data_IF_189398088540
#
_entry.id   IF_189398088540
#
_cell.length_a   1.000
_cell.length_b   1.000
_cell.length_c   1.000
_cell.angle_alpha   90.00
_cell.angle_beta   90.00
_cell.angle_gamma   90.00
#
_symmetry.space_group_name_H-M   'P 1'
#
loop_
_entity.id
_entity.type
_entity.pdbx_description
1 polymer ?
#
# COMPACT_ATOMS: atom_id res chain seq x y z
N UNK A 1 -14.02 -11.56 -3.15
CA UNK A 1 -15.19 -11.01 -2.38
C UNK A 1 -16.20 -11.33 -3.27
N UNK A 2 -16.19 -11.14 -4.61
CA UNK A 2 -17.08 -11.65 -5.37
C UNK A 2 -17.68 -13.31 -4.90
N UNK A 3 -16.94 -14.34 -5.18
CA UNK A 3 -16.92 -15.41 -4.21
C UNK A 3 -17.75 -15.65 -3.08
N UNK A 4 -17.03 -14.65 -2.06
CA UNK A 4 -17.76 -14.60 -0.72
C UNK A 4 -19.00 -14.41 -1.00
N UNK A 5 -19.36 -12.76 -1.74
CA UNK A 5 -21.00 -12.80 -1.95
C UNK A 5 -21.66 -13.80 -2.20
N UNK A 6 -21.14 -14.44 -3.33
CA UNK A 6 -21.85 -15.59 -3.66
C UNK A 6 -21.97 -16.80 -3.26
N UNK A 7 -21.02 -17.30 -2.25
CA UNK A 7 -21.02 -18.22 -1.48
C UNK A 7 -22.14 -18.01 -0.51
N UNK A 8 -22.02 -16.54 0.61
CA UNK A 8 -22.75 -16.17 1.67
C UNK A 8 -24.38 -16.17 0.93
N UNK A 9 -24.64 -15.09 0.02
CA UNK A 9 -26.11 -15.11 -0.40
C UNK A 9 -26.88 -16.54 -1.02
N UNK A 10 -26.09 -17.14 -1.72
CA UNK A 10 -26.12 -18.11 -2.59
C UNK A 10 -26.28 -19.35 -1.83
N UNK A 11 -25.39 -19.51 -0.63
CA UNK A 11 -25.42 -20.93 0.43
C UNK A 11 -26.93 -20.49 1.49
N UNK A 12 -27.54 -19.25 1.88
CA UNK A 12 -28.44 -18.95 1.97
C UNK A 12 -29.69 -18.88 1.00
N UNK A 13 -29.96 -18.90 0.71
CA UNK A 13 -30.97 -19.13 -0.55
C UNK A 13 -31.12 -20.56 -0.83
N UNK A 14 -29.84 -21.12 -1.21
CA UNK A 14 -30.09 -22.83 -1.01
C UNK A 14 -30.42 -23.16 0.29
N UNK A 15 -30.23 -22.78 1.15
CA UNK A 15 -30.86 -23.21 2.51
C UNK A 15 -31.96 -23.00 2.52
N UNK A 16 -33.26 -22.24 1.63
CA UNK A 16 -34.51 -22.07 1.93
C UNK A 16 -34.64 -20.40 2.46
N UNK A 17 -33.76 -19.48 2.77
CA UNK A 17 -33.78 -18.65 3.39
C UNK A 17 -34.64 -17.43 2.20
N UNK A 18 -34.93 -16.45 3.34
CA UNK A 18 -36.47 -15.28 2.31
C UNK A 18 -35.35 -14.00 2.17
N UNK A 19 -34.76 -13.96 0.81
CA UNK A 19 -33.53 -12.97 0.48
C UNK A 19 -34.93 -11.67 0.51
N UNK A 20 -35.86 -11.33 0.86
CA UNK A 20 -36.68 -10.27 0.79
C UNK A 20 -36.34 -9.90 2.07
N UNK A 21 -36.06 -10.19 2.82
CA UNK A 21 -35.91 -9.85 4.53
C UNK A 21 -34.78 -8.56 4.10
N UNK A 22 -34.07 -9.55 3.65
CA UNK A 22 -32.06 -9.12 3.79
C UNK A 22 -32.37 -7.55 2.96
N UNK A 23 -33.10 -7.98 1.78
CA UNK A 23 -33.11 -6.84 0.73
C UNK A 23 -33.86 -5.71 0.76
N UNK A 24 -35.41 -5.72 1.95
CA UNK A 24 -35.53 -4.88 2.34
C UNK A 24 -35.23 -4.27 3.36
N UNK A 25 -34.23 -4.58 4.54
CA UNK A 25 -33.57 -3.82 5.37
C UNK A 25 -31.91 -3.55 5.07
N UNK A 26 -31.31 -4.13 4.22
CA UNK A 26 -30.20 -3.05 3.76
C UNK A 26 -30.33 -1.94 3.06
N UNK A 27 -31.22 -1.04 2.85
CA UNK A 27 -30.96 -0.20 2.24
C UNK A 27 -30.88 0.89 4.11
N UNK A 28 -31.51 0.15 4.98
CA UNK A 28 -31.70 1.16 6.17
C UNK A 28 -30.09 0.93 7.20
N UNK A 29 -30.29 -0.51 7.35
CA UNK A 29 -28.69 -0.75 7.91
C UNK A 29 -27.64 -0.38 7.36
N UNK A 30 -27.50 -0.71 6.12
CA UNK A 30 -26.15 -0.18 5.39
C UNK A 30 -26.15 1.47 5.54
N UNK A 31 -27.37 2.21 5.83
CA UNK A 31 -27.33 3.60 5.64
C UNK A 31 -26.59 3.70 7.23
N UNK A 32 -27.15 3.16 8.64
CA UNK A 32 -26.72 3.40 9.99
C UNK A 32 -25.26 2.82 10.42
N UNK A 33 -25.24 1.88 9.77
CA UNK A 33 -23.41 1.53 10.07
C UNK A 33 -22.91 1.67 8.89
N UNK A 34 -22.99 1.88 7.71
CA UNK A 34 -21.99 2.57 6.31
C UNK A 34 -21.84 4.16 7.14
N UNK A 35 -23.03 4.84 7.33
CA UNK A 35 -22.81 6.48 7.11
C UNK A 35 -22.17 6.62 8.47
N UNK A 36 -22.63 5.61 9.85
CA UNK A 36 -21.60 5.62 10.67
C UNK A 36 -19.80 5.01 10.74
N UNK A 37 -19.69 4.36 10.32
CA UNK A 37 -18.29 3.96 9.84
C UNK A 37 -17.61 4.94 8.90
N UNK A 38 -18.13 5.27 8.25
CA UNK A 38 -17.49 6.77 7.63
C UNK A 38 -17.54 8.13 8.06
N UNK A 39 -18.67 8.45 9.22
CA UNK A 39 -18.25 9.48 9.85
C UNK A 39 -17.25 9.19 10.95
N UNK A 40 -17.04 8.05 11.73
CA UNK A 40 -16.33 8.26 12.43
C UNK A 40 -14.36 7.84 11.64
N UNK A 41 -14.51 7.32 10.43
CA UNK A 41 -13.20 7.00 9.90
C UNK A 41 -12.92 8.72 9.80
N UNK A 42 -13.84 9.25 9.26
CA UNK A 42 -13.40 11.28 8.74
C UNK A 42 -12.66 11.51 9.87
N UNK A 43 -13.89 11.46 11.03
CA UNK A 43 -13.23 11.74 12.20
C UNK A 43 -12.12 11.51 13.39
N UNK A 44 -11.18 10.35 12.42
CA UNK A 44 -10.59 9.74 13.28
C UNK A 44 -9.46 10.27 12.39
N UNK A 45 -9.22 10.20 11.21
CA UNK A 45 -8.17 10.63 9.87
C UNK A 45 -7.89 12.00 10.03
N UNK A 46 -6.72 12.64 9.60
CA UNK A 46 -6.69 13.63 8.80
C UNK A 46 -6.95 13.82 7.54
N UNK A 47 -6.90 15.05 6.39
CA UNK A 47 -6.93 15.17 5.37
C UNK A 47 -6.14 14.09 4.23
N UNK A 48 -5.18 14.60 4.87
CA UNK A 48 -4.02 13.61 3.94
C UNK A 48 -4.35 12.16 4.15
N UNK A 49 -4.72 10.89 4.90
CA UNK A 49 -4.47 10.23 4.78
C UNK A 49 -5.98 9.62 4.67
N UNK A 50 -6.94 10.82 4.41
CA UNK A 50 -8.34 10.44 3.73
C UNK A 50 -8.18 10.65 2.29
N UNK A 51 -7.40 11.15 1.77
CA UNK A 51 -6.89 10.85 0.48
C UNK A 51 -5.80 10.28 -0.01
N UNK A 52 -5.04 9.67 0.66
CA UNK A 52 -3.88 8.78 0.45
C UNK A 52 -4.98 7.11 0.58
N UNK A 53 -5.57 7.29 1.32
CA UNK A 53 -6.38 5.77 1.69
C UNK A 53 -7.61 5.74 0.60
N UNK A 54 -8.01 6.84 -0.13
CA UNK A 54 -9.45 7.15 -1.15
C UNK A 54 -8.35 6.31 -2.32
N UNK A 55 -7.03 6.95 -2.62
CA UNK A 55 -5.84 6.51 -3.61
C UNK A 55 -5.21 5.38 -4.09
N UNK A 56 -5.38 4.97 -2.45
CA UNK A 56 -4.81 3.43 -2.21
C UNK A 56 -6.01 2.48 -2.70
N UNK A 57 -7.09 2.87 -2.28
CA UNK A 57 -8.33 1.55 -2.66
C UNK A 57 -8.35 1.55 -4.31
N UNK A 58 -7.73 2.56 -5.16
CA UNK A 58 -7.64 1.89 -6.39
C UNK A 58 -6.07 1.15 -6.46
N UNK A 59 -5.37 1.31 -6.34
CA UNK A 59 -3.95 0.40 -5.88
C UNK A 59 -4.44 -1.22 -6.40
N UNK A 60 -5.57 -1.41 -4.87
CA UNK A 60 -6.32 -3.08 -5.10
C UNK A 60 -6.19 -3.48 -6.04
N UNK A 61 -7.23 -2.76 -7.05
CA UNK A 61 -6.96 -3.69 -8.54
C UNK A 61 -5.82 -3.53 -9.45
N UNK A 62 -4.89 -2.71 -9.37
CA UNK A 62 -3.92 -2.46 -10.24
C UNK A 62 -2.88 -3.30 -9.51
N UNK A 63 -2.68 -3.75 -8.72
CA UNK A 63 -1.54 -4.18 -7.61
C UNK A 63 -0.35 -2.66 -7.41
N UNK A 64 1.14 -3.78 -7.12
CA UNK A 64 2.16 -3.09 -6.81
C UNK A 64 2.70 -2.27 -7.64
N UNK A 65 3.10 -0.91 -7.63
CA UNK A 65 3.69 -0.28 -8.81
C UNK A 65 4.89 -0.81 -9.48
N UNK A 66 5.71 -1.06 -8.97
CA UNK A 66 6.88 -1.86 -9.13
C UNK A 66 6.86 -3.05 -9.75
N UNK A 67 7.40 -2.97 -11.15
CA UNK A 67 7.71 -4.32 -11.44
C UNK A 67 9.09 -5.06 -11.89
N UNK A 68 9.72 -6.20 -12.37
CA UNK A 68 10.22 -6.88 -12.98
C UNK A 68 11.53 -5.85 -13.52
N UNK A 69 11.13 -5.00 -14.43
CA UNK A 69 11.58 -4.30 -15.35
C UNK A 69 11.95 -2.41 -14.79
N UNK A 70 11.21 -2.33 -13.85
CA UNK A 70 11.39 -1.23 -12.54
C UNK A 70 12.56 -1.54 -11.95
N UNK A 71 12.83 -2.66 -11.50
CA UNK A 71 13.95 -2.90 -11.19
C UNK A 71 15.37 -3.17 -11.42
N UNK A 72 14.92 -3.62 -12.58
CA UNK A 72 16.21 -3.79 -13.78
C UNK A 72 16.59 -2.17 -13.74
N UNK A 73 16.01 -1.27 -14.01
CA UNK A 73 16.40 0.18 -14.50
C UNK A 73 16.58 0.61 -13.59
N UNK A 74 15.93 0.08 -11.78
CA UNK A 74 16.94 1.41 -10.94
C UNK A 74 18.15 0.21 -10.46
N UNK A 75 18.40 -0.89 -10.81
CA UNK A 75 20.15 -1.54 -10.99
C UNK A 75 20.84 -0.60 -11.69
N UNK A 76 20.50 -0.34 -13.02
CA UNK A 76 21.01 0.51 -14.40
C UNK A 76 21.43 1.67 -13.71
N UNK A 77 19.99 2.11 -13.31
CA UNK A 77 20.52 3.36 -12.95
C UNK A 77 21.66 3.69 -11.70
N UNK A 78 21.53 3.19 -10.40
CA UNK A 78 22.17 2.86 -9.38
C UNK A 78 23.59 2.65 -10.12
N UNK A 79 23.93 1.80 -10.80
CA UNK A 79 25.72 1.43 -11.89
C UNK A 79 25.65 2.22 -12.28
N UNK A 80 25.18 3.21 -12.94
CA UNK A 80 25.68 4.70 -13.63
C UNK A 80 26.13 5.63 -12.89
N UNK A 81 25.20 6.15 -11.53
CA UNK A 81 25.23 6.69 -10.65
C UNK A 81 26.78 6.95 -9.66
N UNK A 82 26.73 5.51 -9.45
CA UNK A 82 27.73 5.53 -8.53
C UNK A 82 28.83 4.84 -9.32
N UNK A 83 29.09 4.71 -10.48
CA UNK A 83 30.58 4.57 -11.52
C UNK A 83 30.62 6.38 -11.34
N UNK A 84 30.09 6.92 -12.11
CA UNK A 84 30.21 8.75 -11.66
C UNK A 84 30.84 9.13 -10.96
N UNK A 85 30.16 8.89 -9.47
CA UNK A 85 30.54 9.07 -8.37
C UNK A 85 31.70 8.49 -7.67
N UNK A 86 32.05 7.74 -8.21
CA UNK A 86 33.62 6.57 -8.07
C UNK A 86 34.72 7.17 -8.91
N UNK A 87 34.64 8.03 -10.35
CA UNK A 87 35.37 8.27 -11.02
C UNK A 87 35.60 9.83 -10.54
N UNK A 88 34.75 10.39 -10.33
CA UNK A 88 34.35 12.04 -9.64
C UNK A 88 33.62 12.61 -8.84
N UNK A 89 33.68 12.88 -7.72
CA UNK A 89 32.98 13.14 -6.99
C UNK A 89 32.07 14.86 -7.39
N UNK A 90 33.18 15.15 -8.03
CA UNK A 90 32.69 16.06 -8.34
C UNK A 90 31.29 16.46 -9.57
N UNK A 91 31.52 15.21 -10.89
CA UNK A 91 30.41 15.31 -11.98
C UNK A 91 29.17 14.63 -11.65
N UNK A 92 29.08 13.75 -10.20
CA UNK A 92 27.68 13.79 -9.55
C UNK A 92 26.89 15.11 -9.42
N UNK A 93 27.59 15.72 -9.37
CA UNK A 93 26.78 16.78 -8.51
C UNK A 93 25.68 16.92 -9.46
N UNK A 94 25.50 17.89 -10.50
CA UNK A 94 24.77 18.07 -11.33
C UNK A 94 23.82 17.01 -11.89
N UNK A 95 23.42 15.76 -11.46
CA UNK A 95 22.78 14.69 -11.59
C UNK A 95 21.76 14.81 -10.09
N UNK A 96 22.71 15.17 -9.04
CA UNK A 96 21.49 15.11 -7.98
C UNK A 96 21.15 16.37 -7.70
N UNK A 97 21.46 17.36 -7.69
CA UNK A 97 21.32 18.74 -7.57
C UNK A 97 19.47 19.18 -8.66
N UNK A 98 19.76 18.58 -10.18
CA UNK A 98 18.82 18.88 -10.97
C UNK A 98 18.86 17.29 -11.62
N UNK A 99 17.90 16.17 -10.85
CA UNK A 99 17.68 15.04 -11.63
C UNK A 99 16.61 15.20 -12.69
N UNK A 100 15.99 16.14 -12.85
CA UNK A 100 15.20 16.22 -13.96
C UNK A 100 15.77 16.70 -15.01
N UNK A 101 17.10 17.00 -15.21
CA UNK A 101 17.92 17.73 -15.96
C UNK A 101 19.09 17.08 -16.43
N UNK A 102 19.35 16.02 -15.57
CA UNK A 102 20.19 14.75 -15.53
C UNK A 102 20.01 13.79 -16.71
N UNK A 103 20.88 13.65 -17.80
CA UNK A 103 20.43 12.79 -18.68
C UNK A 103 20.67 11.06 -18.37
N UNK A 104 21.29 10.59 -16.85
CA UNK A 104 21.12 9.52 -16.24
C UNK A 104 19.71 9.24 -15.95
N UNK A 105 19.12 9.73 -15.05
CA UNK A 105 17.66 9.59 -14.55
C UNK A 105 16.40 9.97 -15.59
N UNK A 106 17.34 11.04 -16.77
CA UNK A 106 16.00 10.94 -18.10
C UNK A 106 15.96 9.39 -18.40
N UNK A 107 16.53 8.20 -18.42
CA UNK A 107 16.30 7.42 -19.15
C UNK A 107 15.34 6.73 -18.67
N UNK A 108 14.48 6.41 -17.10
CA UNK A 108 14.09 6.32 -16.16
C UNK A 108 13.42 6.63 -16.02
N UNK A 109 12.09 7.20 -16.79
CA UNK A 109 11.12 8.28 -16.27
C UNK A 109 10.33 7.87 -15.17
N UNK A 110 10.11 6.57 -15.17
CA UNK A 110 9.28 5.68 -14.00
C UNK A 110 9.94 6.45 -12.87
N UNK A 111 11.32 6.04 -12.66
CA UNK A 111 11.80 6.44 -11.06
C UNK A 111 11.92 7.68 -11.30
N UNK A 112 12.52 8.62 -12.00
CA UNK A 112 12.51 10.08 -11.89
C UNK A 112 11.20 10.58 -11.62
N UNK A 113 9.95 10.23 -11.85
CA UNK A 113 8.89 10.61 -11.56
C UNK A 113 8.11 10.57 -10.06
N UNK A 114 9.05 9.16 -9.78
CA UNK A 114 8.91 8.98 -8.06
C UNK A 114 9.49 9.61 -7.31
N UNK A 115 9.30 10.86 -6.46
CA UNK A 115 9.77 11.79 -5.97
C UNK A 115 10.32 11.18 -4.45
N UNK A 116 10.13 10.22 -3.80
CA UNK A 116 10.59 9.52 -2.68
C UNK A 116 11.96 8.75 -3.24
N UNK A 117 11.68 8.07 -4.35
CA UNK A 117 12.93 7.93 -4.48
C UNK A 117 14.30 8.48 -5.27
N UNK A 118 13.46 9.57 -5.75
CA UNK A 118 14.62 10.40 -6.12
C UNK A 118 15.64 10.93 -5.21
N UNK A 119 14.51 11.72 -4.07
CA UNK A 119 14.85 12.21 -3.26
C UNK A 119 16.09 11.17 -2.85
N UNK A 120 15.29 10.51 -2.00
CA UNK A 120 16.28 9.10 -1.10
C UNK A 120 17.45 8.77 -2.46
N UNK A 121 17.74 8.80 -3.06
CA UNK A 121 19.11 8.55 -4.47
C UNK A 121 19.87 9.68 -3.57
N UNK A 122 19.27 11.05 -4.02
CA UNK A 122 19.99 12.15 -4.18
C UNK A 122 20.55 12.30 -3.07
N UNK A 123 19.76 12.03 -2.05
CA UNK A 123 20.09 13.19 -0.59
C UNK A 123 21.26 11.87 -0.19
N UNK A 124 21.46 10.97 -0.04
CA UNK A 124 21.78 9.75 0.33
C UNK A 124 23.30 10.01 -0.56
N UNK A 125 23.51 10.32 -1.42
CA UNK A 125 24.24 10.48 -2.31
C UNK A 125 24.99 11.58 -1.66
N UNK A 126 24.37 12.71 -1.54
CA UNK A 126 24.72 13.76 -1.23
C UNK A 126 25.44 13.73 0.26
N UNK A 127 24.57 12.94 1.28
CA UNK A 127 25.25 12.90 2.35
C UNK A 127 26.47 12.24 2.47
N UNK A 128 26.94 11.46 1.57
CA UNK A 128 27.97 10.51 1.55
C UNK A 128 29.44 11.14 0.78
N UNK A 129 28.99 12.54 -0.05
CA UNK A 129 30.08 13.26 -0.60
C UNK A 129 30.46 14.45 0.85
N UNK A 130 29.34 14.97 1.43
CA UNK A 130 29.70 15.60 2.66
C UNK A 130 30.69 14.53 3.74
N UNK A 131 29.85 13.76 4.20
CA UNK A 131 30.56 12.94 5.27
C UNK A 131 30.85 11.81 5.29
N UNK A 132 31.65 11.20 4.06
CA UNK A 132 32.59 10.13 3.56
C UNK A 132 33.20 9.42 4.70
N UNK A 133 33.43 10.23 5.81
CA UNK A 133 34.44 9.66 6.97
C UNK A 133 33.15 8.77 7.79
N UNK A 134 32.08 8.96 7.72
CA UNK A 134 30.90 8.78 8.98
C UNK A 134 29.96 7.66 8.25
N UNK A 135 30.80 6.42 8.02
CA UNK A 135 29.63 5.60 7.05
C UNK A 135 28.25 5.11 8.06
N UNK A 136 28.54 5.02 9.08
CA UNK A 136 27.46 5.00 10.58
C UNK A 136 26.21 5.68 10.18
N UNK A 137 26.89 7.12 10.39
CA UNK A 137 25.81 8.37 10.51
C UNK A 137 24.91 8.64 9.18
N UNK A 138 25.49 7.77 7.96
CA UNK A 138 24.83 8.46 6.72
C UNK A 138 23.76 6.61 6.76
N UNK A 139 24.29 6.15 7.32
CA UNK A 139 23.33 4.75 7.51
C UNK A 139 22.26 4.38 8.04
N UNK A 140 22.73 5.26 9.40
CA UNK A 140 21.57 5.35 10.00
C UNK A 140 20.26 6.47 9.22
N UNK A 141 20.67 7.76 9.13
CA UNK A 141 20.12 8.64 8.27
C UNK A 141 19.07 7.80 6.98
N UNK A 142 19.46 6.83 6.59
CA UNK A 142 19.23 6.55 5.14
C UNK A 142 18.32 5.40 5.67
N UNK A 143 18.33 4.29 6.88
CA UNK A 143 17.36 3.82 8.07
C UNK A 143 16.34 4.31 8.16
N UNK A 144 16.73 5.77 8.99
CA UNK A 144 15.25 6.24 9.40
C UNK A 144 14.40 6.70 8.03
N UNK A 145 14.93 7.01 7.08
CA UNK A 145 14.52 7.62 6.18
C UNK A 145 13.52 6.24 5.38
N UNK A 146 14.03 4.91 5.40
CA UNK A 146 13.37 4.13 5.21
C UNK A 146 12.04 3.62 6.00
N UNK A 147 12.25 3.54 7.00
CA UNK A 147 11.33 3.39 8.48
C UNK A 147 10.07 4.45 8.27
N UNK A 148 10.20 5.76 8.28
CA UNK A 148 9.83 6.95 7.92
C UNK A 148 8.72 6.73 6.74
N UNK A 149 9.48 6.32 5.49
CA UNK A 149 8.64 5.88 4.33
C UNK A 149 7.52 4.44 4.59
N UNK A 150 8.14 3.84 5.19
CA UNK A 150 7.38 2.67 5.33
C UNK A 150 6.03 3.40 6.06
N UNK A 151 5.89 3.71 7.31
CA UNK A 151 5.22 4.30 8.30
C UNK A 151 3.98 4.88 7.35
N UNK A 152 4.54 5.80 7.34
CA UNK A 152 3.80 6.66 6.36
C UNK A 152 2.81 6.01 5.29
N UNK A 153 3.97 4.83 4.30
CA UNK A 153 2.75 3.94 3.21
C UNK A 153 1.82 3.72 3.77
N UNK A 154 1.87 3.45 5.05
CA UNK A 154 1.06 2.19 5.98
C UNK A 154 -0.31 2.80 6.26
N UNK A 155 -0.19 4.37 6.31
CA UNK A 155 -1.53 4.98 7.68
C UNK A 155 -2.69 4.71 6.52
N UNK A 156 -3.15 4.78 5.21
CA UNK A 156 -3.82 4.24 4.78
C UNK A 156 -4.57 2.91 4.86
N UNK A 157 -3.54 2.01 4.59
CA UNK A 157 -4.43 0.87 5.38
C UNK A 157 -4.28 0.64 6.52
N UNK A 158 -3.66 1.17 7.65
CA UNK A 158 -4.29 1.01 9.23
C UNK A 158 -5.19 1.84 9.20
N UNK A 159 -5.89 2.80 8.47
CA UNK A 159 -7.07 3.73 8.01
C UNK A 159 -8.08 3.02 7.81
N UNK A 160 -8.08 1.92 7.00
CA UNK A 160 -9.23 0.81 6.71
C UNK A 160 -9.10 -0.20 7.50
N UNK A 161 -8.26 -0.84 8.15
CA UNK A 161 -8.47 -1.78 9.67
C UNK A 161 -8.96 -1.31 9.96
N UNK A 162 -9.14 -0.45 10.80
CA UNK A 162 -9.51 0.36 11.41
C UNK A 162 -10.92 0.64 11.65
N UNK A 163 -11.45 1.02 10.28
CA UNK A 163 -12.55 0.97 9.80
C UNK A 163 -13.23 -0.31 9.98
N UNK A 164 -12.66 -1.54 9.48
CA UNK A 164 -12.85 -2.77 9.58
C UNK A 164 -13.24 -3.36 10.35
N UNK A 165 -12.76 -2.94 11.51
CA UNK A 165 -12.78 -3.37 13.42
C UNK A 165 -13.71 -2.81 13.59
N UNK A 166 -14.31 -1.41 13.22
CA UNK A 166 -15.37 -0.91 13.75
C UNK A 166 -16.79 -1.70 13.65
N UNK A 167 -17.29 -2.13 12.35
CA UNK A 167 -18.24 -2.59 11.66
C UNK A 167 -18.87 -3.49 12.55
N UNK A 168 -18.16 -4.41 12.91
CA UNK A 168 -19.12 -5.67 13.47
C UNK A 168 -19.59 -4.91 14.82
N UNK A 169 -19.53 -3.96 15.41
CA UNK A 169 -19.76 -2.98 16.67
C UNK A 169 -21.20 -1.79 16.47
N UNK A 170 -20.73 -1.78 14.96
CA UNK A 170 -21.74 -0.88 14.59
C UNK A 170 -22.82 -1.83 13.93
N UNK A 171 -22.76 -3.11 13.95
CA UNK A 171 -23.95 -3.57 13.39
C UNK A 171 -24.26 -3.84 14.68
N UNK A 172 -24.00 -4.29 15.73
CA UNK A 172 -24.59 -4.38 17.02
C UNK A 172 -25.17 -3.28 17.47
N UNK A 173 -25.13 -2.19 17.00
CA UNK A 173 -25.76 -0.41 17.11
C UNK A 173 -26.67 -0.75 16.54
N UNK A 174 -26.58 -0.91 15.40
CA UNK A 174 -28.08 -1.11 14.11
C UNK A 174 -28.84 -2.28 14.92
N UNK A 175 -28.69 -2.94 14.88
CA UNK A 175 -29.80 -4.17 15.27
C UNK A 175 -30.56 -4.10 16.85
N UNK A 176 -29.94 -3.06 17.81
CA UNK A 176 -30.25 -2.66 19.32
C UNK A 176 -31.15 -1.92 18.71
N UNK A 177 -30.91 -1.07 17.37
CA UNK A 177 -32.42 0.49 17.42
C UNK A 177 -33.41 -0.97 16.76
N UNK A 178 -32.93 -1.52 15.33
CA UNK A 178 -33.84 -2.24 14.90
C UNK A 178 -34.94 -3.28 16.17
N UNK A 179 -34.21 -3.72 17.26
CA UNK A 179 -34.84 -4.15 17.79
C UNK A 179 -36.06 -2.88 19.01
N UNK A 180 -35.62 -2.18 19.31
CA UNK A 180 -36.15 -0.86 20.22
C UNK A 180 -37.00 -0.56 18.64
N UNK A 181 -37.36 -0.51 17.73
CA UNK A 181 -38.10 -0.18 16.84
C UNK A 181 -39.17 -1.24 16.81
N UNK A 182 -39.06 -2.73 16.86
CA UNK A 182 -39.58 -3.74 17.04
C UNK A 182 -40.53 -3.67 18.07
N UNK A 183 -40.12 -3.44 19.30
CA UNK A 183 -40.46 -3.34 20.63
C UNK A 183 -41.94 -2.04 20.63
N UNK A 184 -41.67 -1.03 20.34
CA UNK A 184 -42.53 0.13 20.20
C UNK A 184 -43.54 -0.50 19.16
N UNK A 185 -43.65 -1.45 18.18
CA UNK A 185 -44.76 -1.96 17.57
C UNK A 185 -45.17 -3.40 18.30
N UNK A 186 -44.94 -3.44 19.66
CA UNK A 186 -45.49 -4.53 19.88
C UNK A 186 -47.16 -5.40 19.84
N UNK A 187 -47.78 -4.34 19.60
CA UNK A 187 -49.54 -4.59 19.40
C UNK A 187 -49.45 -5.16 17.74
N UNK A 188 -48.54 -5.04 16.81
CA UNK A 188 -48.79 -6.06 15.53
C UNK A 188 -48.88 -7.10 15.47
N UNK A 189 -49.66 -7.65 14.87
CA UNK A 189 -49.26 -9.26 14.26
C UNK A 189 -48.01 -9.58 14.66
N UNK A 190 -47.89 -11.06 14.81
CA UNK A 190 -46.41 -12.37 14.87
C UNK A 190 -45.63 -11.68 13.25
N UNK A 191 -46.16 -12.38 12.86
CA UNK A 191 -45.76 -12.22 11.31
C UNK A 191 -45.43 -10.77 10.79
N UNK A 192 -45.49 -9.54 11.06
CA UNK A 192 -44.60 -8.67 11.21
C UNK A 192 -43.97 -8.46 12.06
N UNK A 193 -44.10 -8.97 13.50
CA UNK A 193 -42.27 -8.96 14.50
C UNK A 193 -42.04 -9.21 14.15
N UNK A 194 -42.16 -11.16 13.60
CA UNK A 194 -41.03 -11.51 12.71
C UNK A 194 -40.28 -11.34 11.80
N UNK A 195 -40.83 -9.71 11.12
CA UNK A 195 -40.17 -9.54 9.78
C UNK A 195 -39.26 -8.56 10.53
N UNK A 196 -39.57 -7.75 11.29
CA UNK A 196 -38.99 -6.33 12.06
C UNK A 196 -38.14 -7.08 12.59
N UNK A 197 -37.96 -8.25 13.19
CA UNK A 197 -37.13 -8.93 14.24
C UNK A 197 -35.85 -9.08 13.17
N UNK A 198 -36.11 -10.50 12.19
CA UNK A 198 -35.33 -10.65 11.22
C UNK A 198 -34.31 -9.38 10.31
N UNK A 199 -35.26 -8.34 10.19
CA UNK A 199 -34.56 -7.26 9.47
C UNK A 199 -33.47 -6.75 10.68
N UNK A 200 -33.70 -6.29 11.86
CA UNK A 200 -32.67 -6.04 12.84
C UNK A 200 -31.56 -6.79 13.12
N UNK A 201 -31.77 -8.52 12.86
CA UNK A 201 -30.69 -8.85 12.95
C UNK A 201 -29.82 -8.81 11.49
N UNK A 202 -30.30 -8.71 10.66
CA UNK A 202 -29.48 -8.57 9.13
C UNK A 202 -28.53 -7.16 9.52
N UNK A 203 -28.97 -5.97 10.89
CA UNK A 203 -28.19 -5.47 10.68
C UNK A 203 -26.41 -6.20 11.32
N UNK A 204 -26.74 -6.92 12.66
CA UNK A 204 -26.03 -7.68 13.03
C UNK A 204 -24.92 -8.55 11.97
N UNK A 205 -25.32 -9.08 10.93
CA UNK A 205 -25.13 -9.69 9.66
C UNK A 205 -24.09 -8.85 8.97
N UNK A 206 -24.74 -7.51 8.52
CA UNK A 206 -23.90 -6.58 7.42
C UNK A 206 -22.66 -6.25 8.17
N UNK A 207 -22.61 -5.77 9.56
CA UNK A 207 -21.45 -5.69 9.95
C UNK A 207 -20.88 -6.19 10.35
N UNK A 208 -20.75 -7.66 10.58
CA UNK A 208 -19.69 -8.86 10.27
C UNK A 208 -19.31 -8.91 8.91
N UNK A 209 -20.27 -9.28 7.95
CA UNK A 209 -19.99 -9.37 6.70
C UNK A 209 -19.26 -8.86 5.81
N UNK A 210 -19.44 -7.20 5.99
CA UNK A 210 -18.51 -5.57 5.51
C UNK A 210 -17.21 -5.93 6.22
N UNK A 211 -16.88 -6.26 7.43
CA UNK A 211 -15.99 -6.29 8.07
C UNK A 211 -14.96 -7.66 7.71
N UNK A 212 -15.43 -8.62 7.57
CA UNK A 212 -14.40 -9.98 7.48
C UNK A 212 -14.57 -10.11 5.78
N UNK A 213 -15.83 -9.79 4.92
CA UNK A 213 -15.67 -10.41 3.72
C UNK A 213 -15.71 -9.19 2.61
N UNK A 214 -15.40 -8.25 2.94
CA UNK A 214 -15.19 -6.70 2.35
C UNK A 214 -14.21 -5.80 2.92
N UNK A 215 -14.05 -4.92 3.58
CA UNK A 215 -13.25 -4.03 4.17
C UNK A 215 -11.88 -4.77 4.79
N UNK A 216 -12.12 -5.33 5.59
CA UNK A 216 -10.48 -6.19 5.76
C UNK A 216 -9.80 -6.59 4.67
N UNK A 217 -10.55 -7.78 4.05
CA UNK A 217 -9.41 -7.63 2.39
C UNK A 217 -8.82 -6.85 1.94
N UNK A 218 -9.45 -5.93 1.75
CA UNK A 218 -9.34 -4.28 1.09
C UNK A 218 -8.00 -4.00 2.01
N UNK A 219 -8.23 -4.08 3.18
CA UNK A 219 -7.20 -3.14 3.80
C UNK A 219 -5.84 -4.10 3.99
N UNK A 220 -5.94 -5.04 4.11
CA UNK A 220 -5.01 -6.01 4.06
C UNK A 220 -4.03 -5.97 2.36
N UNK A 221 -4.93 -6.16 1.54
CA UNK A 221 -4.66 -5.97 -0.05
C UNK A 221 -3.68 -4.45 -0.05
N UNK A 222 -4.32 -3.69 0.41
CA UNK A 222 -3.43 -2.36 0.42
C UNK A 222 -2.19 -2.09 1.27
N UNK A 223 -2.49 -2.95 2.05
CA UNK A 223 -1.09 -3.46 3.30
C UNK A 223 -0.29 -4.04 2.28
N UNK A 224 -0.17 -5.19 1.34
CA UNK A 224 0.40 -5.85 1.20
C UNK A 224 1.12 -4.98 -0.25
N UNK A 225 0.35 -4.62 -1.33
CA UNK A 225 0.72 -3.62 -2.19
C UNK A 225 1.95 -2.44 -1.48
N UNK A 226 1.79 -1.89 -0.37
CA UNK A 226 2.59 -0.82 0.14
C UNK A 226 4.16 -1.58 0.93
N UNK A 227 3.59 -2.36 1.23
CA UNK A 227 4.97 -3.39 2.14
C UNK A 227 5.88 -3.48 0.68
N UNK A 228 4.97 -4.72 -0.38
CA UNK A 228 5.80 -4.73 -2.00
C UNK A 228 6.88 -3.28 -2.44
N UNK A 229 5.77 -2.11 -2.26
CA UNK A 229 6.38 -0.93 -3.22
C UNK A 229 7.97 -0.56 -2.06
N UNK A 230 7.37 -0.20 -1.00
CA UNK A 230 8.16 -0.29 0.25
C UNK A 230 9.61 -1.16 -0.15
N UNK A 231 9.99 -2.02 -0.57
CA UNK A 231 10.90 -2.90 -1.12
C UNK A 231 11.69 -2.57 -1.38
N UNK A 232 11.10 -2.14 -2.99
CA UNK A 232 12.08 -1.06 -4.35
C UNK A 232 12.93 0.02 -3.24
N UNK A 233 12.44 0.79 -2.39
CA UNK A 233 13.15 2.19 -1.88
C UNK A 233 14.20 1.23 -0.53
N UNK A 234 13.75 -0.20 0.06
CA UNK A 234 14.64 -0.74 0.60
C UNK A 234 15.49 -1.41 -0.46
N UNK A 235 15.20 -2.06 -1.61
CA UNK A 235 16.17 -1.94 -2.58
C UNK A 235 17.74 -0.96 -2.52
N UNK A 236 16.81 0.31 -2.85
CA UNK A 236 18.23 1.63 -3.14
C UNK A 236 18.57 1.69 -1.92
N UNK A 237 18.41 1.90 -0.71
CA UNK A 237 19.04 1.49 0.45
C UNK A 237 20.05 0.65 0.68
N UNK A 238 19.84 -0.68 0.40
CA UNK A 238 20.38 -2.07 0.34
C UNK A 238 21.73 -1.60 -0.49
N UNK A 239 21.54 -1.07 -1.85
CA UNK A 239 22.42 -0.62 -2.96
C UNK A 239 23.93 0.62 -1.93
N UNK A 240 23.09 1.56 -1.86
CA UNK A 240 23.63 2.48 -1.29
C UNK A 240 24.51 2.11 -0.01
N UNK A 241 23.71 2.01 0.76
CA UNK A 241 24.98 0.72 2.18
C UNK A 241 26.22 0.25 1.77
N UNK A 242 25.84 -0.34 1.00
CA UNK A 242 26.48 -1.59 0.46
C UNK A 242 27.97 -1.05 -0.16
N UNK A 243 27.54 0.39 -1.07
CA UNK A 243 28.68 1.18 -1.52
C UNK A 243 29.28 2.08 -0.55
N UNK A 244 28.51 2.26 0.06
CA UNK A 244 28.97 2.97 1.41
C UNK A 244 30.18 2.57 2.14
N UNK A 245 29.99 0.87 2.28
CA UNK A 245 30.87 0.30 2.77
C UNK A 245 31.73 0.01 1.97
N UNK A 246 32.33 0.91 1.07
CA UNK A 246 33.72 0.47 -0.30
C UNK A 246 33.22 -0.70 -1.18
N UNK A 247 32.20 -1.65 -1.19
CA UNK A 247 32.10 -2.45 -2.01
C UNK A 247 31.84 -2.05 -3.81
N UNK A 248 32.76 -2.54 -4.50
CA UNK A 248 32.46 -2.68 -5.95
C UNK A 248 31.54 -2.27 -6.27
N UNK A 249 30.91 -1.26 -7.23
CA UNK A 249 29.63 -0.61 -7.62
C UNK A 249 28.61 -2.04 -8.27
N UNK A 250 29.61 -3.07 -8.75
CA UNK A 250 29.17 -4.32 -9.51
C UNK A 250 28.50 -5.02 -8.31
N UNK A 251 29.42 -5.13 -7.44
CA UNK A 251 29.05 -6.21 -6.10
C UNK A 251 27.78 -5.21 -5.22
N UNK A 252 27.60 -3.94 -5.24
CA UNK A 252 26.70 -2.88 -4.48
C UNK A 252 25.40 -3.63 -5.50
N UNK A 253 25.66 -3.31 -6.74
CA UNK A 253 24.27 -3.82 -7.87
C UNK A 253 23.97 -5.27 -7.58
N UNK A 254 24.59 -6.46 -6.92
CA UNK A 254 24.23 -7.61 -7.08
C UNK A 254 23.44 -7.76 -5.61
N UNK A 255 24.23 -7.10 -4.60
CA UNK A 255 23.75 -7.07 -3.40
C UNK A 255 22.42 -6.72 -3.31
N UNK A 256 21.64 -5.35 -4.19
CA UNK A 256 20.78 -4.61 -4.09
C UNK A 256 20.14 -5.75 -5.05
N UNK A 257 20.33 -6.48 -6.02
CA UNK A 257 19.54 -7.30 -6.74
C UNK A 257 18.90 -8.21 -5.96
N UNK A 258 19.37 -9.23 -4.82
CA UNK A 258 19.01 -10.25 -3.81
C UNK A 258 18.35 -9.76 -3.06
N UNK A 259 18.31 -8.11 -2.88
CA UNK A 259 17.15 -7.58 -1.65
C UNK A 259 15.68 -7.58 -2.42
N UNK A 260 15.97 -7.41 -4.02
CA UNK A 260 14.63 -6.61 -4.89
C UNK A 260 13.00 -8.52 -4.21
N UNK A 261 12.77 -8.45 -4.15
CA UNK A 261 11.51 -9.43 -3.88
C UNK A 261 11.60 -10.86 -5.07
N UNK A 262 11.49 -11.96 -4.91
CA UNK A 262 11.84 -12.80 -6.13
C UNK A 262 10.76 -12.88 -7.00
N UNK A 263 9.50 -12.18 -6.93
CA UNK A 263 8.84 -12.29 -8.28
C UNK A 263 9.24 -11.68 -8.96
N UNK A 264 9.96 -10.33 -8.60
CA UNK A 264 9.86 -9.25 -9.44
C UNK A 264 11.76 -8.96 -9.51
N UNK A 265 12.06 -10.04 -8.67
CA UNK A 265 14.20 -10.24 -9.25
C UNK A 265 14.16 -10.41 -10.30
N UNK A 266 15.11 -9.83 -11.06
CA UNK A 266 15.90 -10.05 -11.89
C UNK A 266 16.73 -10.72 -12.20
N UNK A 267 17.11 -11.83 -13.06
CA UNK A 267 18.36 -12.51 -13.33
C UNK A 267 19.98 -12.06 -13.12
N UNK A 268 20.58 -12.33 -13.21
CA UNK A 268 21.86 -11.66 -12.73
C UNK A 268 22.21 -11.27 -14.63
N UNK A 269 22.19 -12.29 -15.55
CA UNK A 269 22.34 -11.97 -16.86
C UNK A 269 21.60 -11.00 -17.52
N UNK A 270 20.27 -10.76 -16.69
CA UNK A 270 18.95 -9.65 -17.72
C UNK A 270 20.16 -8.20 -17.24
N UNK A 271 20.00 -8.43 -15.49
CA UNK A 271 20.64 -7.14 -15.35
C UNK A 271 22.40 -6.80 -16.00
N UNK A 272 23.22 -7.92 -16.11
CA UNK A 272 24.33 -8.01 -17.20
C UNK A 272 24.52 -7.17 -18.26
N UNK A 273 23.56 -7.46 -19.29
CA UNK A 273 22.75 -7.68 -20.36
C UNK A 273 22.33 -5.79 -20.61
N UNK A 274 21.55 -5.76 -19.60
CA UNK A 274 21.24 -4.03 -19.57
C UNK A 274 22.02 -2.84 -19.31
N UNK A 275 22.94 -3.47 -17.92
CA UNK A 275 24.17 -2.38 -18.02
C UNK A 275 25.17 -2.45 -19.41
N UNK A 276 25.55 -3.65 -20.17
CA UNK A 276 26.14 -3.22 -21.28
C UNK A 276 25.61 -2.74 -22.50
N UNK A 277 24.12 -2.93 -22.21
CA UNK A 277 23.20 -2.37 -23.36
C UNK A 277 23.26 -0.59 -23.43
N UNK A 278 23.36 -0.20 -22.07
CA UNK A 278 23.41 1.24 -21.62
C UNK A 278 24.57 2.07 -21.73
N UNK A 279 25.64 1.39 -21.76
CA UNK A 279 27.40 1.55 -21.83
C UNK A 279 27.59 1.52 -23.16
N UNK A 280 26.65 1.27 -24.31
CA UNK A 280 26.90 1.03 -25.93
C UNK A 280 25.81 2.20 -26.31
N UNK A 281 24.95 2.70 -25.87
CA UNK A 281 24.30 3.95 -26.03
C UNK A 281 24.75 5.56 -25.58
N UNK A 282 26.16 5.25 -24.53
CA UNK A 282 26.66 6.56 -24.03
C UNK A 282 27.97 6.26 -24.47
#
# INVERSE_FOLDING_TARGET
MVVTVIMVFGGYVLAGGKMHIITHALPFEGMMIGGAAIGAFLAANDMTTIKHTLGDMGSVFKGPKWNKKDYQDLLCLMHELLNVLKQNPVDIEPHIEAPNDSEIFKKXPKILKDHSAVEMICDTIRSMIMNFDNVHQVEELLESQLEGLQEDSLHGAHALQNMADALPALGIVAAVLGVIKTMASIDKPPEILGGMIGGALVGTFLGVFLAYGIVGPFANKVKLNRTEEHLFYATIGGLLVSNLHHNPVNISVEVARRHAPARVRPSFDEVEQAIRELKKAA
#
